data_IF_222978804728
#
_entry.id   IF_222978804728
#
_cell.length_a   1.000
_cell.length_b   1.000
_cell.length_c   1.000
_cell.angle_alpha   90.00
_cell.angle_beta   90.00
_cell.angle_gamma   90.00
#
_symmetry.space_group_name_H-M   'P 1'
#
loop_
_entity.id
_entity.type
_entity.pdbx_description
1 polymer ?
#
# COMPACT_ATOMS: atom_id res chain seq x y z
N UNK A 1 41.44 1.47 39.02
CA UNK A 1 41.14 2.40 37.69
C UNK A 1 40.62 1.31 36.75
N UNK A 2 39.57 0.59 36.73
CA UNK A 2 38.05 0.18 35.55
C UNK A 2 36.76 0.54 35.18
N UNK A 3 36.83 0.90 35.67
CA UNK A 3 35.16 1.75 35.71
C UNK A 3 34.84 2.49 34.43
N UNK A 4 36.20 3.36 34.10
CA UNK A 4 36.17 4.03 32.55
C UNK A 4 36.20 2.96 31.49
N UNK A 5 36.53 2.25 31.44
CA UNK A 5 36.47 1.36 30.52
C UNK A 5 35.36 0.57 29.85
N UNK A 6 34.70 0.04 31.14
CA UNK A 6 33.05 -0.51 31.13
C UNK A 6 32.24 0.34 30.14
N UNK A 7 31.73 2.04 31.01
CA UNK A 7 31.24 3.11 30.30
C UNK A 7 31.17 3.51 28.88
N UNK A 8 32.71 3.41 28.19
CA UNK A 8 32.96 3.64 26.84
C UNK A 8 32.78 2.47 26.58
N UNK A 9 32.90 1.10 26.13
CA UNK A 9 32.19 -0.49 25.92
C UNK A 9 30.86 0.15 25.52
N UNK A 10 30.37 0.31 26.52
CA UNK A 10 28.54 0.20 26.31
C UNK A 10 27.87 1.44 25.81
N UNK A 11 29.08 2.64 25.55
CA UNK A 11 28.74 3.43 25.10
C UNK A 11 28.89 3.77 23.69
N UNK A 12 30.04 2.63 23.36
CA UNK A 12 30.23 2.25 21.70
C UNK A 12 29.38 1.47 20.91
N UNK A 13 28.90 0.27 22.02
CA UNK A 13 27.84 -0.56 21.51
C UNK A 13 26.35 -0.10 21.53
N UNK A 14 26.27 0.81 22.04
CA UNK A 14 25.06 1.80 21.94
C UNK A 14 24.82 2.68 21.23
N UNK A 15 26.20 3.36 20.58
CA UNK A 15 25.89 4.41 19.00
C UNK A 15 26.39 3.35 18.01
N UNK A 16 26.83 1.92 18.19
CA UNK A 16 26.75 1.21 17.09
C UNK A 16 25.63 0.53 16.48
N UNK A 17 24.65 0.51 17.85
CA UNK A 17 23.30 -0.22 17.92
C UNK A 17 22.77 1.34 16.93
N UNK A 18 22.42 2.35 17.45
CA UNK A 18 21.66 3.37 17.45
C UNK A 18 22.45 3.29 15.65
N UNK A 19 23.56 3.47 15.14
CA UNK A 19 23.73 3.48 13.71
C UNK A 19 23.45 2.10 13.08
N UNK A 20 23.27 1.00 13.67
CA UNK A 20 22.79 0.02 12.78
C UNK A 20 21.01 0.07 12.55
N UNK A 21 20.51 0.39 13.87
CA UNK A 21 18.86 1.18 13.79
C UNK A 21 18.94 1.96 12.57
N UNK A 22 19.33 2.76 12.40
CA UNK A 22 18.99 4.22 11.29
C UNK A 22 19.69 3.59 9.94
N UNK A 23 20.66 3.00 9.75
CA UNK A 23 21.09 1.82 8.00
C UNK A 23 19.81 0.89 7.83
N UNK A 24 19.55 0.37 8.75
CA UNK A 24 18.11 -0.84 8.44
C UNK A 24 17.32 0.23 8.14
N UNK A 25 16.83 1.59 8.81
CA UNK A 25 15.54 2.43 8.54
C UNK A 25 16.07 2.55 6.88
N UNK A 26 17.31 3.18 6.77
CA UNK A 26 17.44 3.84 5.19
C UNK A 26 17.23 2.55 4.16
N UNK A 27 17.52 1.53 4.21
CA UNK A 27 17.78 0.27 3.38
C UNK A 27 15.89 0.04 3.06
N UNK A 28 15.57 0.50 3.86
CA UNK A 28 13.68 0.11 3.70
C UNK A 28 13.46 1.48 3.44
N UNK A 29 13.66 2.04 3.46
CA UNK A 29 13.03 3.62 2.80
C UNK A 29 13.56 3.84 1.31
N UNK A 30 14.93 3.05 1.00
CA UNK A 30 15.68 2.86 -0.82
C UNK A 30 14.61 1.74 -1.14
N UNK A 31 13.81 1.25 -0.68
CA UNK A 31 12.91 -0.24 -1.24
C UNK A 31 11.62 0.28 -1.75
N UNK A 32 11.10 0.83 -0.64
CA UNK A 32 9.35 1.55 -0.84
C UNK A 32 9.87 2.67 -1.71
N UNK A 33 11.20 3.55 -2.12
CA UNK A 33 11.30 4.48 -2.51
C UNK A 33 11.00 3.83 -3.91
N UNK A 34 12.04 2.91 -4.57
CA UNK A 34 12.04 1.97 -5.52
C UNK A 34 10.44 1.44 -6.35
N UNK A 35 9.91 0.47 -5.30
CA UNK A 35 8.58 0.03 -5.48
C UNK A 35 7.73 1.43 -5.87
N UNK A 36 7.92 2.78 -5.26
CA UNK A 36 6.89 3.79 -5.82
C UNK A 36 7.17 4.45 -7.18
N UNK A 37 8.21 4.07 -7.56
CA UNK A 37 8.57 4.59 -9.36
C UNK A 37 7.96 4.03 -9.99
N UNK A 38 7.98 2.27 -9.58
CA UNK A 38 6.75 1.55 -10.64
C UNK A 38 5.43 1.36 -10.43
N UNK A 39 4.93 2.01 -9.81
CA UNK A 39 3.50 1.98 -9.50
C UNK A 39 2.91 3.08 -10.52
N UNK A 40 1.88 2.63 -11.08
CA UNK A 40 1.09 3.36 -12.17
C UNK A 40 0.02 4.17 -11.57
N UNK A 41 -0.61 5.43 -12.49
CA UNK A 41 -1.30 6.26 -11.76
C UNK A 41 -2.78 5.90 -11.03
N UNK A 42 -2.73 4.84 -11.90
CA UNK A 42 -3.42 4.25 -11.00
C UNK A 42 -3.60 2.71 -10.02
N UNK A 43 -2.65 2.48 -9.70
CA UNK A 43 -2.42 1.92 -8.61
C UNK A 43 -2.22 2.96 -6.86
N UNK A 44 -1.64 4.30 -7.74
CA UNK A 44 -1.21 5.69 -6.74
C UNK A 44 -2.46 6.22 -6.18
N UNK A 45 -3.72 5.95 -7.35
CA UNK A 45 -5.19 6.27 -6.86
C UNK A 45 -5.69 5.44 -6.40
N UNK A 46 -5.70 4.28 -6.53
CA UNK A 46 -6.31 3.23 -5.59
C UNK A 46 -5.23 3.22 -4.22
N UNK A 47 -4.52 3.48 -3.55
CA UNK A 47 -3.93 3.48 -2.31
C UNK A 47 -4.33 4.51 -1.66
N UNK A 48 -4.58 5.73 -2.56
CA UNK A 48 -5.18 7.18 -2.18
C UNK A 48 -6.21 7.05 -1.68
N UNK A 49 -7.63 6.40 -2.90
CA UNK A 49 -8.74 6.13 -2.48
C UNK A 49 -8.82 4.82 -0.61
N UNK A 50 -8.35 4.30 -1.23
CA UNK A 50 -8.05 3.51 -0.19
C UNK A 50 -7.68 3.72 1.46
N UNK A 51 -6.92 4.52 1.70
CA UNK A 51 -6.60 5.81 2.23
C UNK A 51 -7.54 6.77 3.24
N UNK A 52 -8.18 7.11 2.09
CA UNK A 52 -9.59 7.92 2.56
C UNK A 52 -10.69 7.22 3.37
N UNK A 53 -10.79 6.03 2.66
CA UNK A 53 -11.87 5.19 3.07
C UNK A 53 -11.65 4.34 4.72
N UNK A 54 -10.31 4.24 4.68
CA UNK A 54 -9.72 3.49 6.10
C UNK A 54 -9.52 4.37 7.00
N UNK A 55 -9.35 5.51 6.34
CA UNK A 55 -9.17 6.69 7.27
C UNK A 55 -10.88 7.06 8.26
N UNK A 56 -11.80 7.30 7.60
CA UNK A 56 -12.97 7.59 7.60
C UNK A 56 -13.37 6.25 9.02
N UNK A 57 -12.79 5.08 8.36
CA UNK A 57 -13.07 3.44 8.87
C UNK A 57 -12.55 3.62 10.54
N UNK A 58 -11.43 3.90 10.37
CA UNK A 58 -10.82 3.87 11.36
C UNK A 58 -10.50 4.67 12.36
N UNK A 59 -11.02 6.04 11.73
CA UNK A 59 -10.70 7.34 12.68
C UNK A 59 -8.63 7.26 12.80
N UNK A 60 -8.11 6.91 11.57
CA UNK A 60 -6.99 7.04 12.09
C UNK A 60 -6.13 7.98 10.72
N UNK A 61 -5.17 8.59 11.28
CA UNK A 61 -4.51 9.44 10.59
C UNK A 61 -4.28 8.68 9.06
N UNK A 62 -4.89 9.67 7.56
CA UNK A 62 -4.63 9.03 6.36
C UNK A 62 -2.85 9.07 6.00
N UNK A 63 -2.15 9.68 6.54
CA UNK A 63 -0.88 10.06 6.04
C UNK A 63 -0.25 8.94 6.55
N UNK A 64 -0.73 8.35 7.90
CA UNK A 64 0.06 7.08 8.32
C UNK A 64 -0.56 5.88 7.65
N UNK A 65 -1.72 5.77 7.29
CA UNK A 65 -1.98 4.09 6.33
C UNK A 65 -2.22 4.63 5.46
N UNK A 66 -1.67 5.43 4.79
CA UNK A 66 -0.92 5.28 2.85
C UNK A 66 0.74 5.47 3.05
N UNK A 67 1.27 5.53 4.11
CA UNK A 67 2.75 5.27 4.32
C UNK A 67 2.45 3.39 4.50
N UNK A 68 1.70 3.14 5.43
CA UNK A 68 1.39 1.23 5.19
C UNK A 68 1.28 0.86 4.24
N UNK A 69 0.22 1.35 3.55
CA UNK A 69 -0.15 0.98 2.05
C UNK A 69 1.09 1.18 1.24
N UNK A 70 1.74 1.92 1.09
CA UNK A 70 3.47 2.23 0.30
C UNK A 70 4.02 1.65 0.55
N UNK A 71 3.92 0.50 1.92
CA UNK A 71 5.04 -0.31 2.32
C UNK A 71 6.04 0.23 3.14
N UNK A 72 5.66 0.49 3.98
CA UNK A 72 6.20 1.28 5.89
C UNK A 72 5.85 0.47 6.90
N UNK A 73 6.68 0.25 7.65
CA UNK A 73 5.99 -0.20 8.84
C UNK A 73 5.44 0.28 9.63
N UNK A 74 4.03 0.74 9.72
CA UNK A 74 3.58 1.42 10.78
C UNK A 74 2.95 0.33 11.45
N UNK A 75 3.17 0.07 12.34
CA UNK A 75 2.72 -1.71 13.30
C UNK A 75 0.95 -0.95 13.63
N UNK A 76 0.64 0.47 14.22
CA UNK A 76 -0.19 1.26 14.20
C UNK A 76 -1.78 1.25 13.37
N UNK A 77 -1.19 1.13 12.10
CA UNK A 77 -1.84 0.85 10.98
C UNK A 77 -2.15 -0.17 10.27
N UNK A 78 -1.35 -1.05 10.61
CA UNK A 78 -1.21 -2.50 9.85
C UNK A 78 -2.35 -3.45 10.96
N UNK A 79 -2.25 -3.62 11.77
CA UNK A 79 -3.39 -4.28 12.88
C UNK A 79 -4.54 -4.04 12.49
N UNK A 80 -5.19 -2.70 12.68
CA UNK A 80 -6.56 -2.56 12.22
C UNK A 80 -6.73 -2.41 11.15
N UNK A 81 -6.00 -2.27 9.74
CA UNK A 81 -6.09 -2.42 8.82
C UNK A 81 -6.78 -3.62 8.00
N UNK A 82 -6.13 -4.42 8.93
CA UNK A 82 -6.26 -6.09 8.85
C UNK A 82 -7.29 -6.71 9.49
N UNK A 83 -8.05 -6.14 10.40
CA UNK A 83 -8.88 -6.62 11.56
C UNK A 83 -10.35 -6.27 11.11
N UNK A 84 -10.20 -4.89 10.21
CA UNK A 84 -11.14 -4.18 9.45
C UNK A 84 -11.85 -4.70 8.09
N UNK A 85 -10.59 -5.14 7.44
CA UNK A 85 -11.09 -5.06 5.99
C UNK A 85 -10.96 -6.94 5.63
N UNK A 86 -12.09 -6.97 5.10
CA UNK A 86 -12.85 -8.37 4.51
C UNK A 86 -12.03 -8.66 3.54
N UNK A 87 -12.58 -7.88 2.80
CA UNK A 87 -12.04 -7.62 0.93
C UNK A 87 -11.93 -6.51 0.46
N UNK A 88 -10.59 -6.86 -0.80
CA UNK A 88 -10.33 -5.39 -1.58
C UNK A 88 -10.28 -6.01 -2.45
N UNK A 89 -11.21 -4.87 -3.50
CA UNK A 89 -10.92 -5.37 -5.13
C UNK A 89 -11.29 -4.25 -6.04
N UNK A 90 -10.12 -4.15 -7.02
CA UNK A 90 -10.52 -3.06 -8.08
C UNK A 90 -11.32 -3.54 -9.41
N UNK A 91 -12.28 -3.43 -9.67
CA UNK A 91 -13.09 -3.42 -10.95
C UNK A 91 -12.48 -2.38 -12.36
N UNK A 92 -12.20 -2.79 -13.54
CA UNK A 92 -11.90 -2.52 -14.27
C UNK A 92 -12.78 -2.10 -15.13
N UNK A 93 -13.12 -1.38 -16.17
CA UNK A 93 -14.14 -1.67 -16.99
C UNK A 93 -14.10 -0.55 -18.31
N UNK A 94 -14.40 -1.53 -19.72
CA UNK A 94 -13.96 -0.17 -20.97
C UNK A 94 -15.05 0.80 -20.74
N UNK A 95 -15.12 1.69 -21.27
CA UNK A 95 -15.74 3.08 -22.09
C UNK A 95 -15.67 2.71 -23.13
N UNK A 96 -16.95 3.36 -23.85
CA UNK A 96 -17.07 3.77 -25.29
C UNK A 96 -16.07 4.37 -25.86
N UNK A 97 -15.93 5.82 -24.96
CA UNK A 97 -14.97 6.36 -25.77
C UNK A 97 -13.14 5.66 -25.63
N UNK A 98 -12.90 5.08 -25.46
CA UNK A 98 -11.71 4.27 -24.83
C UNK A 98 -11.20 4.45 -23.41
N UNK A 99 -11.63 5.04 -22.81
CA UNK A 99 -11.10 5.29 -20.97
C UNK A 99 -11.58 3.86 -20.74
N UNK A 100 -10.40 3.60 -19.14
CA UNK A 100 -11.04 2.64 -18.29
C UNK A 100 -11.74 3.57 -17.07
N UNK A 101 -12.84 2.82 -16.92
CA UNK A 101 -13.28 3.07 -15.21
C UNK A 101 -12.60 2.31 -14.17
N UNK A 102 -12.08 3.01 -13.40
CA UNK A 102 -11.41 1.77 -12.21
C UNK A 102 -12.02 2.19 -10.78
N UNK A 103 -13.17 1.21 -10.45
CA UNK A 103 -13.46 1.38 -9.31
C UNK A 103 -13.23 0.09 -8.19
N UNK A 104 -12.68 1.09 -6.58
CA UNK A 104 -12.73 0.38 -5.49
C UNK A 104 -13.68 0.16 -5.09
N UNK A 105 -13.82 -1.16 -4.29
CA UNK A 105 -14.38 -1.52 -4.13
C UNK A 105 -14.00 -2.50 -2.61
N UNK A 106 -14.43 -1.84 -1.47
CA UNK A 106 -13.78 -2.76 -0.07
C UNK A 106 -15.27 -2.95 0.68
N UNK A 107 -14.89 -4.04 1.33
CA UNK A 107 -15.50 -4.82 2.10
C UNK A 107 -15.09 -4.75 3.50
N UNK A 108 -15.63 -4.79 4.69
CA UNK A 108 -15.22 -4.28 6.00
C UNK A 108 -15.50 -5.92 6.64
N UNK A 109 -15.41 -5.97 7.78
CA UNK A 109 -15.22 -7.31 8.70
C UNK A 109 -16.95 -6.98 9.30
N UNK A 110 -17.26 -5.96 9.41
CA UNK A 110 -18.53 -5.24 10.26
C UNK A 110 -20.10 -5.68 9.68
N UNK A 111 -19.32 -6.18 8.12
CA UNK A 111 -20.60 -5.97 6.95
C UNK A 111 -20.58 -4.96 6.39
N UNK A 112 -20.23 -3.50 6.55
CA UNK A 112 -20.51 -2.25 5.79
C UNK A 112 -19.31 -2.75 4.17
N UNK A 113 -19.33 -1.55 3.76
CA UNK A 113 -18.95 -1.67 2.21
C UNK A 113 -18.34 -0.09 2.20
N UNK A 114 -17.23 0.43 1.28
CA UNK A 114 -17.15 1.30 0.76
C UNK A 114 -16.55 1.37 -1.01
N UNK A 115 -17.00 2.74 -1.57
CA UNK A 115 -16.56 2.49 -3.01
C UNK A 115 -15.80 3.44 -3.25
N UNK A 116 -15.14 3.69 -4.21
CA UNK A 116 -14.76 4.87 -5.29
C UNK A 116 -14.33 4.47 -7.04
N UNK A 117 -14.59 5.58 -7.37
CA UNK A 117 -14.60 5.06 -8.83
C UNK A 117 -13.85 6.29 -9.51
N UNK A 118 -13.02 6.14 -10.61
CA UNK A 118 -12.15 7.36 -11.17
C UNK A 118 -11.56 6.66 -12.80
N UNK A 119 -11.95 7.79 -13.87
CA UNK A 119 -11.76 7.32 -15.04
C UNK A 119 -10.29 8.05 -15.53
N UNK A 120 -9.92 6.91 -16.06
CA UNK A 120 -8.11 7.11 -16.30
C UNK A 120 -8.09 6.72 -18.23
N UNK A 121 -7.19 7.27 -19.12
CA UNK A 121 -6.61 7.29 -19.92
C UNK A 121 -6.65 5.79 -20.08
N UNK A 122 -6.92 5.24 -21.06
CA UNK A 122 -6.09 3.57 -21.53
C UNK A 122 -4.56 3.19 -21.36
N UNK A 123 -3.72 4.50 -21.13
CA UNK A 123 -1.95 4.31 -21.14
C UNK A 123 -2.08 4.50 -19.71
N UNK A 124 -2.74 4.94 -18.90
CA UNK A 124 -2.95 4.62 -17.12
C UNK A 124 -2.65 3.36 -16.57
N UNK A 125 -2.79 2.42 -17.59
CA UNK A 125 -3.63 1.36 -16.68
C UNK A 125 -2.25 0.43 -16.61
N UNK A 126 -2.23 -0.75 -15.74
CA UNK A 126 -1.14 -1.50 -15.23
C UNK A 126 -1.16 -2.52 -16.59
N UNK A 127 0.45 -2.72 -16.76
CA UNK A 127 0.06 -3.50 -18.10
C UNK A 127 -0.20 -5.02 -17.89
N UNK A 128 -0.21 -5.86 -16.83
CA UNK A 128 -1.39 -6.80 -16.63
C UNK A 128 -2.49 -6.65 -16.36
N UNK A 129 -3.60 -5.59 -16.52
CA UNK A 129 -4.54 -5.46 -16.50
C UNK A 129 -5.10 -4.90 -18.37
N UNK A 130 -4.11 -4.43 -18.74
CA UNK A 130 -4.49 -4.14 -20.32
C UNK A 130 -4.38 -5.35 -21.27
N UNK A 131 -3.04 -6.07 -21.04
CA UNK A 131 -2.48 -7.11 -21.67
C UNK A 131 -3.94 -8.46 -21.31
N UNK A 132 -4.65 -8.60 -20.13
CA UNK A 132 -5.88 -9.63 -20.15
C UNK A 132 -7.27 -8.63 -21.00
N UNK A 133 -7.37 -7.34 -20.84
CA UNK A 133 -8.26 -6.90 -22.52
C UNK A 133 -8.10 -7.16 -23.39
N UNK A 134 -6.87 -7.02 -23.71
CA UNK A 134 -6.50 -8.02 -24.99
C UNK A 134 -6.35 -8.91 -25.55
N UNK A 135 -6.34 -9.79 -24.26
CA UNK A 135 -6.57 -11.24 -24.92
C UNK A 135 -7.69 -11.72 -24.38
N UNK A 136 -8.86 -11.24 -23.92
CA UNK A 136 -10.08 -11.88 -23.13
C UNK A 136 -11.07 -10.77 -24.17
N UNK A 137 -10.53 -9.61 -24.49
CA UNK A 137 -11.97 -9.12 -25.15
C UNK A 137 -13.12 -8.56 -24.15
N UNK A 138 -13.05 -8.96 -22.72
CA UNK A 138 -13.78 -8.71 -21.92
C UNK A 138 -13.84 -7.32 -21.50
N UNK A 139 -15.38 -6.94 -21.18
CA UNK A 139 -15.78 -5.54 -21.00
C UNK A 139 -15.48 -4.82 -19.63
N UNK A 140 -15.06 -6.04 -18.78
CA UNK A 140 -14.55 -5.69 -17.37
C UNK A 140 -13.44 -6.57 -17.32
N UNK A 141 -12.94 -5.98 -16.20
CA UNK A 141 -11.95 -7.26 -15.54
C UNK A 141 -11.73 -6.84 -13.90
N UNK A 142 -11.81 -7.70 -13.02
CA UNK A 142 -11.70 -7.96 -11.51
C UNK A 142 -10.20 -7.76 -11.42
N UNK A 143 -9.89 -7.44 -10.26
CA UNK A 143 -8.42 -7.70 -9.60
C UNK A 143 -8.52 -7.89 -7.99
N UNK A 144 -8.49 -8.91 -7.24
CA UNK A 144 -8.51 -8.72 -5.86
C UNK A 144 -7.16 -7.67 -5.27
N UNK A 145 -7.15 -7.09 -4.34
CA UNK A 145 -6.08 -5.97 -3.93
C UNK A 145 -5.48 -6.68 -2.79
N UNK A 146 -4.64 -6.85 -2.27
CA UNK A 146 -3.61 -7.66 -1.24
C UNK A 146 -2.81 -6.15 -0.61
N UNK A 147 -3.23 -6.47 1.06
CA UNK A 147 -1.91 -5.78 1.73
C UNK A 147 -0.78 -5.79 0.93
N UNK A 148 0.30 -4.47 0.82
CA UNK A 148 1.69 -5.17 0.35
C UNK A 148 2.31 -5.76 1.71
N UNK A 149 1.59 -5.98 2.69
CA UNK A 149 2.42 -7.11 3.91
C UNK A 149 1.57 -8.01 4.13
N UNK A 150 0.58 -8.09 3.24
CA UNK A 150 0.24 -9.61 2.85
C UNK A 150 0.78 -10.41 2.11
N UNK A 151 1.34 -11.79 2.48
CA UNK A 151 1.45 -12.71 1.61
C UNK A 151 0.10 -13.24 0.62
N UNK A 152 0.37 -13.02 -0.68
CA UNK A 152 -1.13 -13.75 -1.58
C UNK A 152 -0.93 -15.40 -1.52
N UNK A 153 -1.65 -15.74 -0.79
CA UNK A 153 -2.02 -17.26 -0.48
C UNK A 153 -2.17 -17.80 -2.07
#
# INVERSE_FOLDING_TARGET
>A
MTITSISSILFALLVFYVALKLLRRREKREAVRQHRRERSEVERWLDDALSRELSRKLSLERDLLLRALEGAPEPEAVGPMEEAVREMQAKYVWRPDGSVEVLLDVSFEDGTSASANRIFPRSAMPAAVRDEFTRTGAPSVLRPLHFPWSTPE
#
